data_IF_312626474054
#
_entry.id   IF_312626474054
#
_cell.length_a   1.000
_cell.length_b   1.000
_cell.length_c   1.000
_cell.angle_alpha   90.00
_cell.angle_beta   90.00
_cell.angle_gamma   90.00
#
_symmetry.space_group_name_H-M   'P 1'
#
loop_
_entity.id
_entity.type
_entity.pdbx_description
1 polymer ?
#
# COMPACT_ATOMS: atom_id res chain seq x y z
N UNK A 1 -15.85 5.86 -23.30
CA UNK A 1 -14.01 5.97 -23.94
C UNK A 1 -13.31 6.30 -22.16
N UNK A 2 -12.54 5.16 -22.01
CA UNK A 2 -11.83 5.62 -21.01
C UNK A 2 -10.93 6.98 -21.25
N UNK A 3 -10.87 7.83 -20.08
CA UNK A 3 -10.02 8.76 -20.02
C UNK A 3 -8.04 8.70 -20.37
N UNK A 4 -7.93 8.92 -20.60
CA UNK A 4 -6.24 9.36 -20.94
C UNK A 4 -5.75 9.13 -19.60
N UNK A 5 -6.59 9.85 -18.04
CA UNK A 5 -6.26 9.88 -16.64
C UNK A 5 -5.06 10.78 -16.51
N UNK A 6 -4.11 10.41 -15.95
CA UNK A 6 -3.24 11.45 -15.32
C UNK A 6 -1.82 11.22 -15.78
N UNK A 7 -1.99 10.07 -16.76
CA UNK A 7 -0.43 9.66 -17.23
C UNK A 7 0.47 10.84 -17.60
N UNK A 8 1.44 10.76 -16.87
CA UNK A 8 2.49 11.58 -17.19
C UNK A 8 2.55 13.70 -17.03
N UNK A 9 1.24 14.02 -16.18
CA UNK A 9 0.75 15.06 -16.26
C UNK A 9 1.37 15.69 -14.84
N UNK A 10 1.56 15.01 -13.63
CA UNK A 10 2.44 14.86 -12.57
C UNK A 10 3.44 13.77 -12.17
N UNK A 11 4.14 14.70 -11.00
CA UNK A 11 5.70 13.81 -11.06
C UNK A 11 5.81 14.43 -9.45
N UNK A 12 6.50 12.99 -8.40
CA UNK A 12 6.96 13.33 -7.54
C UNK A 12 8.24 13.31 -7.55
N UNK A 13 8.66 14.41 -6.60
CA UNK A 13 10.00 15.03 -6.25
C UNK A 13 10.54 14.91 -5.21
N UNK A 14 9.92 14.67 -4.28
CA UNK A 14 10.69 14.37 -2.98
C UNK A 14 9.55 13.61 -1.97
N UNK A 15 10.27 12.73 -1.31
CA UNK A 15 9.40 11.59 -0.31
C UNK A 15 10.17 11.79 0.96
N UNK A 16 9.56 11.05 1.94
CA UNK A 16 9.92 10.82 3.31
C UNK A 16 8.80 9.76 3.96
N UNK A 17 9.67 8.95 4.45
CA UNK A 17 9.04 7.99 5.39
C UNK A 17 9.48 7.51 6.95
N UNK A 18 9.09 7.47 7.71
CA UNK A 18 9.51 7.68 9.54
C UNK A 18 9.69 5.72 8.97
N UNK A 19 10.38 5.42 10.43
CA UNK A 19 10.67 3.88 10.55
C UNK A 19 9.05 3.74 11.09
N UNK A 20 8.50 2.78 10.92
CA UNK A 20 7.36 2.17 11.56
C UNK A 20 7.37 1.21 12.59
N UNK A 21 6.37 1.37 13.68
CA UNK A 21 6.84 0.50 14.87
C UNK A 21 5.53 1.40 15.57
N UNK A 22 6.24 0.96 17.68
CA UNK A 22 5.70 1.05 18.19
C UNK A 22 6.61 2.17 18.81
N UNK A 23 5.85 3.73 18.75
CA UNK A 23 6.51 4.44 18.91
C UNK A 23 5.65 5.45 20.61
N UNK A 24 6.28 4.67 20.90
CA UNK A 24 6.07 5.07 22.51
C UNK A 24 6.36 6.55 23.34
N UNK A 25 7.44 6.94 22.41
CA UNK A 25 8.05 8.47 22.34
C UNK A 25 7.71 9.37 21.13
N UNK A 26 6.88 9.26 21.03
CA UNK A 26 6.50 10.26 19.76
C UNK A 26 5.10 10.48 19.54
N UNK A 27 4.31 11.40 19.81
CA UNK A 27 3.37 12.26 18.97
C UNK A 27 3.33 12.31 17.69
N UNK A 28 1.42 12.35 16.95
CA UNK A 28 1.13 12.04 15.74
C UNK A 28 1.91 13.64 15.14
N UNK A 29 1.95 14.48 16.19
CA UNK A 29 3.46 15.98 15.52
C UNK A 29 4.30 15.30 15.12
N UNK A 30 5.35 14.66 15.94
CA UNK A 30 6.39 14.25 16.30
C UNK A 30 6.81 13.43 14.46
N UNK A 31 6.02 11.98 14.42
CA UNK A 31 5.65 11.55 12.88
C UNK A 31 5.51 12.54 11.49
N UNK A 32 5.17 13.34 11.92
CA UNK A 32 4.43 14.11 10.66
C UNK A 32 5.34 14.98 10.35
N UNK A 33 6.00 15.89 11.20
CA UNK A 33 7.52 16.54 11.31
C UNK A 33 8.57 16.04 10.77
N UNK A 34 8.71 14.58 11.10
CA UNK A 34 9.87 13.54 10.67
C UNK A 34 9.93 13.27 9.42
N UNK A 35 8.65 12.85 8.79
CA UNK A 35 8.68 12.83 7.29
C UNK A 35 7.95 13.51 6.46
N UNK A 36 7.75 14.82 7.38
CA UNK A 36 7.70 16.49 5.70
C UNK A 36 8.94 16.58 5.87
N UNK A 37 9.96 16.71 6.85
CA UNK A 37 11.06 17.33 6.90
C UNK A 37 12.34 16.70 5.90
N UNK A 38 11.93 15.20 5.73
CA UNK A 38 12.35 13.81 5.08
C UNK A 38 12.20 14.73 3.69
N UNK A 39 10.86 14.68 2.74
CA UNK A 39 10.60 14.80 1.86
C UNK A 39 10.95 16.29 1.36
N UNK A 40 10.80 17.36 2.34
CA UNK A 40 11.01 18.39 1.75
C UNK A 40 12.87 18.15 1.85
N UNK A 41 13.83 17.67 2.71
CA UNK A 41 15.12 17.64 2.22
C UNK A 41 15.66 16.72 1.11
N UNK A 42 14.84 15.77 1.09
CA UNK A 42 14.86 14.63 -0.49
C UNK A 42 15.08 15.75 -2.18
N UNK A 43 14.44 16.59 -1.85
CA UNK A 43 13.57 17.31 -2.87
C UNK A 43 14.67 19.29 -3.06
N UNK A 44 15.02 19.29 -1.36
CA UNK A 44 15.46 20.77 -1.35
C UNK A 44 14.03 21.81 -1.06
N UNK A 45 12.91 21.23 -1.67
CA UNK A 45 11.81 22.31 -1.81
C UNK A 45 11.73 23.13 -0.26
N UNK A 46 11.40 23.91 0.22
CA UNK A 46 10.87 24.86 1.63
C UNK A 46 9.51 24.51 1.81
N UNK A 47 8.50 23.79 2.74
CA UNK A 47 7.39 24.09 3.19
C UNK A 47 6.96 25.33 2.62
N UNK A 48 7.46 26.73 2.76
CA UNK A 48 6.78 27.76 2.27
C UNK A 48 6.07 27.71 0.63
N UNK A 49 7.13 27.18 0.01
CA UNK A 49 6.93 26.99 -1.65
C UNK A 49 5.75 25.83 -1.89
N UNK A 50 5.31 24.92 -1.08
CA UNK A 50 4.10 24.13 -1.28
C UNK A 50 2.83 24.81 -0.96
N UNK A 51 2.02 24.72 -1.89
CA UNK A 51 0.47 25.71 -2.31
C UNK A 51 -0.12 24.84 -0.98
N UNK A 52 -0.61 23.77 -0.97
CA UNK A 52 -1.78 22.91 -0.34
C UNK A 52 -1.46 21.69 0.28
N UNK A 53 -1.76 21.14 1.06
CA UNK A 53 -1.66 19.99 1.88
C UNK A 53 -2.98 18.86 1.68
N UNK A 54 -2.49 17.52 1.55
CA UNK A 54 -3.60 16.55 2.12
C UNK A 54 -3.23 15.90 3.07
N UNK A 55 -3.98 15.22 4.32
CA UNK A 55 -3.36 14.58 5.46
C UNK A 55 -4.35 13.38 5.20
N UNK A 56 -3.71 12.64 4.91
CA UNK A 56 -4.28 11.10 5.19
C UNK A 56 -4.16 10.60 6.86
N UNK A 57 -5.31 10.16 7.23
CA UNK A 57 -5.29 9.79 8.39
C UNK A 57 -6.83 8.84 8.79
N UNK A 58 -7.07 7.65 9.44
CA UNK A 58 -8.05 7.04 10.03
C UNK A 58 -8.65 7.82 11.34
N UNK A 59 -7.24 7.84 12.38
CA UNK A 59 -7.87 7.94 13.95
C UNK A 59 -7.16 8.87 14.14
N UNK A 60 -6.19 9.35 14.01
CA UNK A 60 -5.10 10.44 14.11
C UNK A 60 -4.87 11.71 14.06
N UNK A 61 -6.34 12.04 13.62
CA UNK A 61 -6.54 13.72 13.50
C UNK A 61 -8.06 13.53 12.84
N UNK A 62 -8.72 14.79 13.25
CA UNK A 62 -10.27 15.30 12.70
C UNK A 62 -9.91 16.28 11.26
N UNK A 63 -9.46 16.98 11.40
CA UNK A 63 -9.14 18.11 10.29
C UNK A 63 -7.74 18.12 10.07
N UNK A 64 -7.35 19.32 8.68
CA UNK A 64 -6.32 19.59 8.00
C UNK A 64 -5.37 20.53 9.14
N UNK A 65 -6.04 20.94 10.58
CA UNK A 65 -5.14 21.41 11.82
C UNK A 65 -4.16 20.94 11.72
N UNK A 66 -4.79 19.30 12.44
CA UNK A 66 -3.19 18.04 12.62
C UNK A 66 -2.34 18.00 11.79
N UNK A 67 -2.33 18.51 11.03
CA UNK A 67 -1.31 18.64 9.89
C UNK A 67 -0.59 20.49 9.51
N UNK A 68 -1.46 21.42 9.92
CA UNK A 68 -1.10 22.50 10.18
C UNK A 68 -0.30 23.19 11.44
N UNK A 69 -1.14 22.61 12.53
CA UNK A 69 0.13 22.97 13.87
C UNK A 69 1.30 22.64 13.81
N UNK A 70 1.81 21.35 13.73
CA UNK A 70 2.88 21.18 13.91
C UNK A 70 4.12 21.22 12.86
N UNK A 71 3.45 21.94 11.70
CA UNK A 71 4.48 22.20 10.70
C UNK A 71 3.89 23.94 10.05
N UNK A 72 3.29 24.25 11.15
CA UNK A 72 3.18 26.16 11.03
C UNK A 72 3.17 26.37 9.70
N UNK A 73 1.98 25.41 9.05
CA UNK A 73 1.56 26.15 7.84
C UNK A 73 0.58 27.08 8.04
N UNK A 74 0.84 28.58 8.58
CA UNK A 74 -0.20 29.72 8.26
C UNK A 74 -1.17 29.54 6.77
N UNK A 75 -2.35 29.71 7.08
CA UNK A 75 -3.45 29.81 6.12
C UNK A 75 -2.76 29.26 4.58
N UNK A 76 -2.43 27.54 4.55
CA UNK A 76 -2.28 26.80 3.62
C UNK A 76 -3.74 26.19 3.55
N UNK A 77 -4.00 25.76 2.36
CA UNK A 77 -5.25 25.11 2.40
C UNK A 77 -4.61 23.56 2.75
N UNK A 78 -5.16 22.53 3.70
CA UNK A 78 -4.37 21.67 4.01
C UNK A 78 -6.67 20.38 4.05
N UNK A 79 -6.13 19.53 3.01
CA UNK A 79 -7.57 18.76 2.92
C UNK A 79 -7.42 17.08 3.77
N UNK A 80 -7.86 16.70 4.44
CA UNK A 80 -7.83 15.38 5.32
C UNK A 80 -8.89 14.68 4.44
N UNK A 81 -8.71 13.43 4.25
CA UNK A 81 -9.02 12.23 3.72
C UNK A 81 -8.87 11.37 4.24
N UNK A 82 -9.79 10.31 4.32
CA UNK A 82 -10.31 8.93 4.98
C UNK A 82 -11.22 8.11 3.95
N UNK A 83 -10.42 6.84 3.64
CA UNK A 83 -11.05 5.58 2.86
C UNK A 83 -10.14 4.34 3.34
N UNK A 84 -10.53 4.31 4.85
CA UNK A 84 -9.72 3.10 5.77
C UNK A 84 -8.58 2.47 4.93
N UNK A 85 -7.78 1.19 5.14
CA UNK A 85 -6.24 1.40 4.90
C UNK A 85 -6.28 1.71 3.78
N UNK A 86 -6.31 2.67 2.46
CA UNK A 86 -6.67 3.03 1.24
C UNK A 86 -6.39 4.80 1.19
N UNK A 87 -6.42 5.32 2.87
CA UNK A 87 -6.65 6.72 2.83
C UNK A 87 -4.86 7.29 2.66
N UNK A 88 -3.69 6.64 2.99
CA UNK A 88 -3.00 7.24 2.61
C UNK A 88 -2.53 7.45 1.00
N UNK A 89 -3.23 6.36 -0.04
CA UNK A 89 -3.30 6.07 -1.27
C UNK A 89 -4.30 7.26 -1.89
N UNK A 90 -5.15 7.52 -1.21
CA UNK A 90 -6.12 8.61 -1.15
C UNK A 90 -5.91 10.01 -1.09
N UNK A 91 -4.86 10.44 -0.04
CA UNK A 91 -4.13 11.47 0.22
C UNK A 91 -3.12 11.42 -0.57
N UNK A 92 -2.57 11.32 -1.47
CA UNK A 92 -1.81 10.91 -2.97
C UNK A 92 -2.73 11.29 -4.17
N UNK A 93 -3.65 10.49 -3.95
CA UNK A 93 -4.22 10.66 -5.38
C UNK A 93 -5.25 11.81 -5.60
N UNK A 94 -5.47 12.66 -4.66
CA UNK A 94 -6.47 14.06 -4.37
C UNK A 94 -5.30 14.58 -4.79
N UNK A 95 -4.23 14.81 -4.03
CA UNK A 95 -3.30 15.88 -4.81
C UNK A 95 -2.60 15.90 -6.00
N UNK A 96 -2.43 14.63 -6.66
CA UNK A 96 -1.88 14.40 -7.29
C UNK A 96 -3.08 14.85 -8.99
N UNK A 97 -4.52 15.06 -8.36
CA UNK A 97 -5.53 15.84 -9.19
C UNK A 97 -5.73 17.05 -9.21
N UNK A 98 -5.12 17.85 -7.41
CA UNK A 98 -4.87 18.94 -7.32
C UNK A 98 -3.99 19.70 -8.48
N UNK A 99 -3.20 18.91 -8.50
CA UNK A 99 -1.89 19.36 -9.63
C UNK A 99 -2.47 19.40 -11.48
N UNK A 100 -2.76 17.96 -11.59
CA UNK A 100 -2.96 17.93 -12.62
C UNK A 100 -4.43 18.92 -13.63
N UNK A 101 -5.23 18.92 -12.34
CA UNK A 101 -6.12 20.14 -12.79
C UNK A 101 -5.85 21.63 -12.92
N UNK A 102 -4.33 21.77 -12.96
CA UNK A 102 -3.92 23.14 -12.57
C UNK A 102 -4.25 24.16 -11.61
N UNK A 103 -5.32 23.71 -10.22
CA UNK A 103 -5.21 24.12 -9.14
C UNK A 103 -4.37 24.73 -8.32
N UNK A 104 -3.11 23.83 -8.38
CA UNK A 104 -1.92 24.18 -7.48
C UNK A 104 -0.67 23.67 -8.51
N UNK A 105 0.42 23.94 -8.62
CA UNK A 105 1.82 23.77 -9.07
C UNK A 105 2.54 23.02 -8.62
N UNK A 106 2.29 22.83 -7.03
CA UNK A 106 3.29 22.32 -6.04
C UNK A 106 2.55 21.90 -5.14
N UNK A 107 2.40 20.48 -4.44
CA UNK A 107 1.58 19.74 -3.12
C UNK A 107 2.16 18.59 -2.48
N UNK A 108 2.16 19.38 -1.30
CA UNK A 108 2.44 17.62 -0.90
C UNK A 108 1.65 16.73 0.05
N UNK A 109 1.09 15.50 -0.31
CA UNK A 109 0.14 14.53 0.37
C UNK A 109 1.30 14.04 1.44
N UNK A 110 0.72 13.99 2.67
CA UNK A 110 1.08 13.34 4.22
C UNK A 110 -0.06 12.25 4.12
N UNK A 111 0.90 11.29 5.16
CA UNK A 111 -0.18 10.39 6.00
C UNK A 111 0.41 9.82 6.93
N UNK A 112 -0.33 9.51 8.31
CA UNK A 112 -0.40 9.55 9.96
C UNK A 112 -0.89 8.31 10.00
N UNK A 113 -0.16 7.27 11.19
CA UNK A 113 -1.36 6.95 12.35
C UNK A 113 -0.31 6.68 13.04
N UNK A 114 -1.10 6.66 14.67
CA UNK A 114 -0.50 6.82 15.70
C UNK A 114 -1.57 6.15 16.90
N UNK A 115 -1.73 4.74 16.75
CA UNK A 115 -2.63 3.82 17.09
C UNK A 115 -2.06 3.47 18.58
N UNK A 116 -0.56 2.78 18.67
CA UNK A 116 0.00 1.86 19.76
C UNK A 116 -0.93 2.29 21.05
N UNK A 117 -0.80 3.84 21.51
CA UNK A 117 -1.49 4.68 22.75
C UNK A 117 -2.26 4.99 22.92
N UNK A 118 -3.41 5.21 21.80
CA UNK A 118 -4.65 5.62 21.45
C UNK A 118 -5.80 4.95 21.84
N UNK A 119 -5.63 3.58 22.41
CA UNK A 119 -6.39 2.74 22.91
C UNK A 119 -7.00 1.92 21.54
N UNK A 120 -6.50 1.91 20.18
CA UNK A 120 -7.11 1.09 19.07
C UNK A 120 -6.33 -0.25 19.02
N UNK A 121 -7.39 -1.25 18.56
CA UNK A 121 -6.81 -2.33 18.97
C UNK A 121 -6.98 -3.08 17.40
N UNK A 122 -7.39 -2.29 16.54
CA UNK A 122 -7.24 -3.21 14.94
C UNK A 122 -8.60 -2.67 14.48
N UNK A 123 -8.75 -2.62 13.09
CA UNK A 123 -10.59 -2.87 12.51
C UNK A 123 -11.31 -3.76 13.37
N UNK A 124 -12.67 -3.00 13.84
CA UNK A 124 -13.64 -3.83 14.22
C UNK A 124 -14.78 -3.39 13.28
N UNK A 125 -15.42 -4.21 12.45
CA UNK A 125 -16.56 -4.04 12.04
C UNK A 125 -17.66 -4.25 12.65
N UNK A 126 -19.00 -3.84 13.16
CA UNK A 126 -19.94 -4.17 13.21
C UNK A 126 -21.31 -4.67 12.57
N UNK A 127 -21.65 -5.45 12.32
CA UNK A 127 -22.90 -6.26 11.12
C UNK A 127 -24.37 -5.68 12.33
N UNK A 128 -25.16 -5.47 11.85
CA UNK A 128 -26.68 -5.21 11.90
C UNK A 128 -27.18 -6.78 11.50
N UNK A 129 -27.45 -7.55 12.74
CA UNK A 129 -28.26 -8.84 12.48
C UNK A 129 -29.51 -8.56 11.74
N UNK A 130 -30.38 -7.61 11.79
CA UNK A 130 -31.79 -6.67 11.45
C UNK A 130 -32.68 -7.60 12.13
N UNK A 131 -32.20 -8.12 13.65
CA UNK A 131 -33.18 -8.34 14.79
C UNK A 131 -32.95 -7.59 16.14
N UNK A 132 -32.04 -6.69 15.43
CA UNK A 132 -31.59 -5.72 16.46
C UNK A 132 -30.58 -5.92 17.60
N UNK A 133 -29.97 -7.12 17.00
CA UNK A 133 -28.56 -7.73 17.47
C UNK A 133 -27.39 -7.26 16.88
N UNK A 134 -26.23 -6.95 17.25
CA UNK A 134 -24.93 -6.23 17.00
C UNK A 134 -24.00 -7.12 16.60
N UNK A 135 -22.76 -8.08 15.61
CA UNK A 135 -21.84 -8.79 15.98
C UNK A 135 -20.87 -7.84 15.48
N UNK A 136 -19.67 -7.95 16.62
CA UNK A 136 -18.78 -7.24 15.56
C UNK A 136 -17.58 -8.64 15.19
N UNK A 137 -16.91 -8.35 14.03
CA UNK A 137 -16.21 -8.98 13.99
C UNK A 137 -14.97 -8.79 13.87
N UNK A 138 -13.45 -8.74 13.95
CA UNK A 138 -12.42 -7.83 14.01
C UNK A 138 -11.67 -8.52 12.31
N UNK A 139 -10.62 -7.71 11.75
CA UNK A 139 -9.94 -7.86 10.64
C UNK A 139 -9.59 -9.11 9.84
N UNK A 140 -9.22 -9.58 11.02
CA UNK A 140 -8.41 -11.24 10.76
C UNK A 140 -9.64 -12.27 10.86
N UNK A 141 -10.80 -12.39 11.81
CA UNK A 141 -12.16 -12.99 11.81
C UNK A 141 -11.98 -12.61 10.32
N UNK A 142 -12.82 -11.44 9.43
CA UNK A 142 -13.51 -11.10 7.99
C UNK A 142 -12.45 -11.80 7.27
N UNK A 143 -10.93 -12.16 7.17
CA UNK A 143 -9.82 -12.13 6.27
C UNK A 143 -9.72 -13.03 5.85
N UNK A 144 -10.10 -13.90 6.87
CA UNK A 144 -9.57 -15.51 7.29
C UNK A 144 -10.43 -16.46 6.32
N UNK A 145 -11.76 -16.24 6.10
CA UNK A 145 -12.50 -16.71 5.14
C UNK A 145 -12.16 -16.82 3.44
N UNK A 146 -11.14 -16.10 3.26
CA UNK A 146 -10.49 -15.85 1.59
C UNK A 146 -9.95 -17.01 1.39
N UNK A 147 -8.88 -17.85 2.69
CA UNK A 147 -7.97 -18.80 2.15
C UNK A 147 -9.32 -20.70 2.05
N UNK A 148 -9.41 -20.54 3.17
CA UNK A 148 -10.88 -22.03 2.76
C UNK A 148 -11.48 -21.86 1.61
N UNK A 149 -12.24 -20.14 1.41
CA UNK A 149 -13.09 -19.97 0.03
C UNK A 149 -11.56 -20.49 -0.94
N UNK A 150 -10.72 -19.96 -1.59
CA UNK A 150 -9.59 -20.60 -2.17
C UNK A 150 -9.21 -21.77 -2.38
N UNK A 151 -8.82 -22.44 -1.11
CA UNK A 151 -8.73 -24.17 -1.46
C UNK A 151 -9.89 -24.56 -2.07
N UNK A 152 -11.29 -24.54 -1.21
CA UNK A 152 -12.01 -25.08 -2.09
C UNK A 152 -12.26 -24.98 -3.54
N UNK A 153 -12.01 -23.43 -3.75
CA UNK A 153 -12.50 -23.61 -5.51
C UNK A 153 -11.50 -24.08 -6.53
N UNK A 154 -10.36 -23.87 -5.92
CA UNK A 154 -8.89 -24.01 -7.11
C UNK A 154 -8.46 -25.49 -6.72
N UNK A 155 -9.44 -25.65 -5.21
CA UNK A 155 -8.82 -27.51 -4.87
C UNK A 155 -7.19 -27.83 -4.36
N UNK A 156 -6.70 -27.04 -3.71
CA UNK A 156 -5.71 -26.60 -3.18
C UNK A 156 -5.81 -27.71 -1.79
N UNK A 157 -5.10 -28.58 -1.56
CA UNK A 157 -5.29 -29.18 -0.28
C UNK A 157 -4.60 -28.18 1.03
N UNK A 158 -4.86 -28.86 2.42
CA UNK A 158 -4.75 -27.99 3.67
C UNK A 158 -3.45 -27.69 3.96
N UNK A 159 -2.31 -29.14 3.85
CA UNK A 159 -1.38 -28.82 3.95
C UNK A 159 -0.22 -27.71 2.69
N UNK A 160 -0.64 -27.79 1.39
CA UNK A 160 -0.07 -26.72 0.58
C UNK A 160 -0.72 -25.67 0.80
N UNK A 161 -2.01 -25.06 1.35
CA UNK A 161 -2.42 -23.73 1.97
C UNK A 161 -1.53 -22.93 2.57
N UNK A 162 -1.21 -24.36 3.62
CA UNK A 162 -0.37 -23.42 4.96
C UNK A 162 1.10 -23.23 5.05
N UNK A 163 1.55 -24.36 3.50
CA UNK A 163 2.65 -23.64 2.90
C UNK A 163 2.94 -22.95 2.16
N UNK A 164 1.63 -22.17 1.59
CA UNK A 164 1.91 -20.87 0.19
C UNK A 164 1.78 -19.78 1.18
N UNK A 165 0.99 -20.18 2.54
CA UNK A 165 0.65 -18.78 3.18
C UNK A 165 2.21 -18.59 4.19
N UNK A 166 2.65 -19.34 4.62
CA UNK A 166 4.00 -19.28 5.04
C UNK A 166 4.99 -19.08 4.14
N UNK A 167 4.60 -19.34 3.10
CA UNK A 167 5.66 -18.65 2.09
C UNK A 167 5.86 -17.07 2.17
N UNK A 168 4.70 -16.90 1.78
CA UNK A 168 4.04 -15.52 1.73
C UNK A 168 4.53 -14.58 2.94
N UNK A 169 4.18 -15.03 4.44
CA UNK A 169 4.74 -14.43 5.33
C UNK A 169 6.75 -14.73 5.61
N UNK A 170 6.86 -16.10 5.26
CA UNK A 170 8.42 -15.86 5.18
C UNK A 170 9.13 -14.72 4.13
N UNK A 171 8.63 -14.75 2.88
CA UNK A 171 9.03 -13.62 2.06
C UNK A 171 8.99 -12.11 2.51
N UNK A 172 7.72 -12.08 3.45
CA UNK A 172 7.66 -10.37 3.40
C UNK A 172 8.67 -10.32 5.00
N UNK A 173 8.68 -11.54 5.48
CA UNK A 173 9.48 -11.19 7.18
C UNK A 173 10.76 -11.05 6.49
N UNK A 174 11.71 -11.86 5.47
CA UNK A 174 12.92 -11.93 4.39
C UNK A 174 12.95 -10.53 4.70
N UNK A 175 12.21 -9.70 3.71
CA UNK A 175 12.03 -8.73 2.66
C UNK A 175 12.18 -7.85 4.17
N UNK A 176 11.94 -7.50 5.15
CA UNK A 176 11.75 -6.38 6.52
C UNK A 176 12.99 -6.77 7.13
N UNK A 177 13.05 -7.65 7.01
CA UNK A 177 14.54 -7.68 8.02
C UNK A 177 15.83 -7.35 7.44
N UNK A 178 15.88 -6.79 6.36
CA UNK A 178 16.79 -6.11 5.35
C UNK A 178 16.37 -4.74 5.05
N UNK A 179 15.05 -4.34 5.69
CA UNK A 179 15.07 -2.85 5.54
C UNK A 179 14.53 -2.36 7.45
N UNK A 180 16.03 -1.07 7.10
CA UNK A 180 16.07 -0.73 8.66
C UNK A 180 15.04 0.42 8.86
N UNK A 181 14.02 0.17 8.92
CA UNK A 181 12.82 1.76 8.50
C UNK A 181 11.24 0.42 9.17
N UNK A 182 11.46 -1.11 8.70
CA UNK A 182 10.24 -1.85 9.36
C UNK A 182 10.53 -2.10 10.59
N UNK A 183 8.81 -2.35 11.00
CA UNK A 183 8.64 -2.59 12.75
C UNK A 183 9.58 -4.13 12.83
N UNK A 184 9.30 -5.27 12.10
CA UNK A 184 9.55 -6.35 11.99
C UNK A 184 10.63 -6.77 11.35
N UNK A 185 12.47 -6.94 12.37
CA UNK A 185 13.11 -6.55 11.37
C UNK A 185 14.02 -8.15 11.64
N UNK A 186 13.62 -8.93 11.77
CA UNK A 186 14.31 -10.33 12.14
C UNK A 186 13.38 -11.33 10.92
N UNK A 187 14.43 -12.05 10.65
CA UNK A 187 13.74 -13.36 9.33
C UNK A 187 13.13 -14.27 10.49
N UNK A 188 12.17 -15.09 10.03
CA UNK A 188 11.51 -16.12 10.70
C UNK A 188 11.38 -17.18 9.60
N UNK A 189 11.84 -18.39 10.68
CA UNK A 189 11.13 -19.59 9.46
C UNK A 189 10.15 -20.14 9.38
N UNK A 190 9.73 -20.87 8.14
CA UNK A 190 8.73 -21.42 7.66
C UNK A 190 8.23 -22.40 8.78
N UNK A 191 8.70 -22.90 9.63
CA UNK A 191 8.64 -23.95 10.58
C UNK A 191 7.76 -22.82 12.30
N UNK A 192 8.47 -22.32 12.40
CA UNK A 192 7.78 -20.91 13.45
C UNK A 192 6.57 -20.48 12.96
N UNK A 193 6.63 -19.92 11.33
CA UNK A 193 5.08 -19.49 11.16
C UNK A 193 4.01 -20.17 11.10
N UNK A 194 4.72 -21.42 10.61
CA UNK A 194 3.14 -22.78 10.63
C UNK A 194 2.87 -23.24 12.45
N UNK A 195 4.01 -22.91 12.96
CA UNK A 195 3.82 -23.57 14.95
C UNK A 195 3.31 -21.87 15.21
N UNK A 196 3.15 -21.06 14.82
CA UNK A 196 2.53 -20.10 15.08
C UNK A 196 1.08 -19.93 16.03
N UNK A 197 0.92 -19.46 16.82
CA UNK A 197 -0.44 -18.98 18.10
C UNK A 197 -1.70 -19.08 16.46
N UNK A 198 -2.65 -19.53 16.47
CA UNK A 198 -3.97 -18.83 15.54
C UNK A 198 -4.43 -17.95 16.04
N UNK A 199 -4.91 -16.95 15.50
CA UNK A 199 -5.67 -15.86 15.64
C UNK A 199 -7.59 -15.58 15.65
N UNK A 200 -7.34 -16.29 13.78
CA UNK A 200 -8.85 -16.28 13.69
C UNK A 200 -8.63 -17.50 12.06
N UNK A 201 -9.73 -18.35 12.25
CA UNK A 201 -9.99 -19.52 11.49
C UNK A 201 -8.19 -19.95 11.36
N UNK A 202 -7.83 -20.02 9.95
CA UNK A 202 -6.59 -20.89 10.12
C UNK A 202 -5.37 -19.75 10.24
N UNK A 203 -5.79 -18.06 10.19
CA UNK A 203 -4.62 -17.61 10.61
C UNK A 203 -3.60 -17.51 11.55
N UNK A 204 -2.66 -17.21 11.48
CA UNK A 204 -1.77 -17.84 12.99
C UNK A 204 -1.04 -16.54 12.65
N UNK A 205 -0.32 -15.88 13.88
CA UNK A 205 0.17 -14.48 14.35
C UNK A 205 0.82 -14.02 13.23
N UNK A 206 1.64 -14.78 12.41
CA UNK A 206 2.28 -14.41 11.27
C UNK A 206 1.50 -14.14 10.10
N UNK A 207 0.34 -14.80 9.72
CA UNK A 207 -0.16 -14.08 9.04
C UNK A 207 -0.76 -13.13 8.67
N UNK A 208 -0.89 -11.91 9.89
CA UNK A 208 -1.55 -11.02 10.11
C UNK A 208 -0.39 -9.95 9.93
N UNK A 209 -0.67 -8.46 9.57
CA UNK A 209 -0.10 -7.35 10.04
C UNK A 209 -0.08 -7.15 11.49
N UNK A 210 0.90 -6.30 12.08
CA UNK A 210 0.66 -5.76 12.81
C UNK A 210 0.32 -4.50 13.22
N UNK A 211 -0.21 -3.39 14.11
CA UNK A 211 -0.83 -2.54 14.43
C UNK A 211 0.24 -1.48 14.56
N UNK A 212 0.45 -0.45 13.64
CA UNK A 212 1.86 0.39 13.59
C UNK A 212 1.46 1.90 13.96
N UNK A 213 2.76 2.48 14.39
CA UNK A 213 2.83 3.99 14.15
C UNK A 213 3.83 4.26 13.25
N UNK A 214 3.42 5.26 12.55
CA UNK A 214 4.16 6.08 11.55
C UNK A 214 3.82 7.08 10.59
N UNK A 215 4.84 7.80 9.72
CA UNK A 215 3.96 8.64 8.55
C UNK A 215 4.87 8.53 7.62
N UNK A 216 4.22 8.89 6.27
CA UNK A 216 4.79 9.31 5.59
C UNK A 216 4.39 10.39 4.74
N UNK A 217 5.43 11.12 3.75
CA UNK A 217 5.25 12.17 2.93
C UNK A 217 5.44 11.99 1.27
N UNK A 218 4.79 12.79 0.47
CA UNK A 218 5.39 13.10 -1.09
C UNK A 218 5.14 14.55 -1.39
N UNK A 219 6.14 15.14 -2.22
CA UNK A 219 5.76 16.26 -3.15
C UNK A 219 5.38 16.06 -4.20
N UNK A 220 4.60 16.88 -5.24
CA UNK A 220 4.05 16.34 -6.11
C UNK A 220 3.73 17.61 -7.22
N UNK A 221 4.59 17.64 -8.09
CA UNK A 221 4.54 18.77 -9.38
C UNK A 221 4.66 18.43 -10.29
N UNK A 222 3.90 19.41 -11.63
CA UNK A 222 3.85 19.08 -12.67
C UNK A 222 4.63 18.48 -13.55
N UNK A 223 4.56 17.73 -14.56
CA UNK A 223 5.56 16.62 -14.68
C UNK A 223 6.37 16.90 -15.64
N UNK A 224 6.35 18.66 -16.44
CA UNK A 224 7.04 19.51 -16.97
C UNK A 224 7.82 20.02 -15.83
N UNK A 225 7.78 20.27 -14.88
CA UNK A 225 8.66 21.48 -13.76
C UNK A 225 9.73 20.01 -13.08
N UNK A 226 9.25 19.02 -13.18
CA UNK A 226 9.56 17.87 -12.42
C UNK A 226 11.19 17.93 -12.59
N UNK A 227 12.40 17.97 -13.44
CA UNK A 227 13.55 18.47 -13.57
C UNK A 227 14.23 19.56 -13.14
N UNK A 228 12.87 20.45 -12.32
CA UNK A 228 13.64 21.82 -11.81
C UNK A 228 14.32 21.49 -10.32
N UNK A 229 13.15 20.35 -9.72
CA UNK A 229 13.69 20.04 -8.40
C UNK A 229 14.28 18.41 -7.91
N UNK A 230 14.62 18.27 -9.40
CA UNK A 230 15.71 16.66 -8.74
C UNK A 230 15.55 15.89 -10.32
N UNK A 231 16.90 15.35 -10.53
CA UNK A 231 17.20 14.67 -11.78
C UNK A 231 16.95 13.47 -11.90
N UNK A 232 16.12 12.86 -10.90
CA UNK A 232 15.16 11.35 -10.91
C UNK A 232 13.95 11.71 -10.73
N UNK A 233 13.59 12.44 -10.71
CA UNK A 233 11.56 12.47 -10.63
C UNK A 233 11.20 11.36 -11.39
N UNK A 234 9.81 11.16 -10.21
CA UNK A 234 9.00 9.55 -10.32
C UNK A 234 8.07 10.65 -11.11
N UNK A 235 7.41 9.94 -12.46
CA UNK A 235 6.58 9.71 -13.25
C UNK A 235 5.22 8.98 -12.50
N UNK A 236 4.21 9.73 -12.34
CA UNK A 236 2.50 9.30 -12.23
C UNK A 236 2.12 8.89 -13.47
N UNK A 237 1.61 7.31 -13.84
CA UNK A 237 1.46 6.82 -15.06
C UNK A 237 -0.06 6.20 -15.64
N UNK A 238 -0.41 5.91 -14.18
CA UNK A 238 -1.79 5.64 -13.83
C UNK A 238 -2.17 5.64 -12.15
N UNK A 239 -3.05 6.29 -12.33
CA UNK A 239 -4.24 6.43 -10.60
C UNK A 239 -5.81 5.77 -10.82
N UNK A 240 -6.01 4.59 -10.48
CA UNK A 240 -7.49 4.34 -10.45
C UNK A 240 -7.76 3.52 -8.74
N UNK A 241 -9.17 3.94 -9.00
CA UNK A 241 -9.96 3.73 -7.86
C UNK A 241 -10.83 3.53 -7.72
N UNK A 242 -11.40 2.03 -7.22
CA UNK A 242 -12.86 1.81 -7.41
C UNK A 242 -13.18 1.61 -5.94
N UNK A 243 -14.64 1.83 -5.53
CA UNK A 243 -15.49 1.40 -4.30
C UNK A 243 -16.56 0.49 -4.76
N UNK A 244 -16.73 -0.62 -4.00
CA UNK A 244 -17.57 -1.76 -4.04
C UNK A 244 -18.93 -1.50 -4.22
N UNK A 245 -19.51 -2.26 -4.13
CA UNK A 245 -21.26 -2.25 -3.63
C UNK A 245 -21.75 -2.00 -2.17
N UNK A 246 -20.45 -2.38 -1.78
CA UNK A 246 -21.04 -3.28 -0.06
C UNK A 246 -21.92 -3.77 0.36
N UNK A 247 -22.13 -5.04 -0.26
CA UNK A 247 -22.86 -5.93 -0.17
C UNK A 247 -22.23 -6.72 1.18
N UNK A 248 -20.82 -6.64 0.55
CA UNK A 248 -20.22 -8.05 2.20
C UNK A 248 -21.12 -9.01 2.08
N UNK A 249 -20.90 -9.38 3.23
CA UNK A 249 -21.73 -10.99 3.34
C UNK A 249 -22.74 -11.44 3.66
N UNK A 250 -23.40 -10.20 3.24
CA UNK A 250 -25.11 -10.32 2.40
C UNK A 250 -25.25 -10.49 1.33
N UNK A 251 -24.13 -10.77 0.00
CA UNK A 251 -24.15 -11.09 -0.93
C UNK A 251 -24.30 -12.53 -0.95
N UNK A 252 -25.00 -13.77 -1.12
CA UNK A 252 -24.55 -15.09 -1.17
C UNK A 252 -24.15 -15.33 -2.23
N UNK A 253 -23.87 -14.52 -3.79
CA UNK A 253 -22.83 -14.82 -4.45
C UNK A 253 -21.47 -14.49 -4.41
N UNK A 254 -21.15 -13.35 -3.28
CA UNK A 254 -19.74 -13.56 -2.48
C UNK A 254 -19.33 -14.75 -2.67
N UNK A 255 -17.58 -15.09 -3.49
CA UNK A 255 -17.10 -16.70 -3.01
C UNK A 255 -15.42 -16.40 -2.60
N UNK A 256 -15.28 -14.77 -2.39
CA UNK A 256 -14.25 -14.64 -1.19
C UNK A 256 -12.83 -15.35 -1.93
N UNK A 257 -12.75 -15.11 -3.40
CA UNK A 257 -11.83 -15.56 -3.85
C UNK A 257 -11.36 -14.48 -4.97
N UNK A 258 -11.90 -13.30 -4.75
CA UNK A 258 -11.71 -12.27 -5.88
C UNK A 258 -12.04 -11.15 -5.57
N UNK A 259 -11.40 -9.52 -5.49
CA UNK A 259 -11.62 -8.58 -5.30
C UNK A 259 -11.87 -7.65 -6.32
N UNK A 260 -13.42 -7.49 -6.68
CA UNK A 260 -13.83 -7.01 -7.90
C UNK A 260 -13.48 -5.79 -8.37
N UNK A 261 -13.44 -4.92 -7.18
CA UNK A 261 -12.92 -3.79 -7.08
C UNK A 261 -11.09 -3.56 -7.32
N UNK A 262 -10.51 -4.76 -7.00
CA UNK A 262 -9.01 -4.73 -7.55
C UNK A 262 -8.92 -5.18 -8.83
N UNK A 263 -9.89 -5.81 -9.51
CA UNK A 263 -10.06 -6.25 -11.03
C UNK A 263 -9.73 -4.57 -11.70
N UNK A 264 -11.03 -4.25 -11.11
CA UNK A 264 -11.63 -2.71 -12.05
C UNK A 264 -10.38 -1.93 -11.95
N UNK A 265 -9.95 -1.49 -10.83
CA UNK A 265 -8.74 -0.27 -10.16
C UNK A 265 -7.25 -0.72 -11.33
N UNK A 266 -7.07 -2.21 -11.41
CA UNK A 266 -6.02 -2.87 -11.57
C UNK A 266 -6.35 -2.40 -13.39
N UNK A 267 -7.13 -2.71 -14.50
CA UNK A 267 -7.47 -2.67 -15.56
C UNK A 267 -7.26 -1.63 -15.97
N UNK A 268 -7.93 -0.25 -15.18
CA UNK A 268 -7.80 1.19 -15.57
C UNK A 268 -6.56 1.84 -14.66
N UNK A 269 -5.80 1.13 -13.97
CA UNK A 269 -4.59 1.56 -13.95
C UNK A 269 -3.63 1.47 -15.31
N UNK A 270 -3.62 0.23 -15.23
CA UNK A 270 -3.14 -0.17 -16.85
C UNK A 270 -3.44 0.31 -17.96
N UNK A 271 -4.55 0.11 -17.88
CA UNK A 271 -5.20 1.40 -19.66
C UNK A 271 -4.47 2.61 -19.43
N UNK A 272 -4.60 3.35 -18.22
CA UNK A 272 -4.27 4.61 -18.34
C UNK A 272 -2.26 4.63 -18.67
N UNK A 273 -1.74 3.37 -17.86
CA UNK A 273 -0.21 3.28 -18.30
C UNK A 273 0.35 3.03 -19.57
N UNK A 274 -0.73 2.14 -20.53
CA UNK A 274 -0.90 1.48 -21.54
C UNK A 274 0.04 0.27 -20.81
N UNK A 275 -0.45 -0.44 -19.76
CA UNK A 275 -0.13 -1.59 -19.55
C UNK A 275 -0.56 -3.07 -20.23
N UNK A 276 0.17 -3.58 -20.83
CA UNK A 276 -0.61 -5.04 -21.13
C UNK A 276 -0.31 -6.33 -20.58
N UNK A 277 0.76 -6.13 -20.25
CA UNK A 277 1.37 -7.40 -19.46
C UNK A 277 2.21 -7.01 -18.02
N UNK A 278 1.18 -7.16 -16.95
CA UNK A 278 1.93 -6.74 -16.29
C UNK A 278 3.20 -7.61 -15.17
N UNK A 279 3.01 -8.35 -14.89
CA UNK A 279 3.86 -9.26 -14.84
C UNK A 279 5.46 -9.03 -15.49
N UNK A 280 5.00 -8.74 -16.69
CA UNK A 280 6.69 -8.95 -17.28
C UNK A 280 7.04 -6.96 -17.24
N UNK A 281 5.73 -6.08 -17.24
CA UNK A 281 6.34 -4.77 -17.90
C UNK A 281 6.62 -4.29 -16.30
N UNK A 282 6.18 -4.68 -15.37
CA UNK A 282 6.23 -3.77 -13.91
C UNK A 282 7.64 -4.53 -13.48
N UNK A 283 8.71 -3.44 -12.62
CA UNK A 283 9.65 -4.04 -12.17
C UNK A 283 9.25 -4.43 -10.76
N UNK A 284 8.72 -3.92 -9.84
CA UNK A 284 8.09 -4.41 -8.87
C UNK A 284 6.26 -4.35 -8.52
N UNK A 285 6.03 -4.56 -7.31
CA UNK A 285 4.46 -4.29 -7.20
C UNK A 285 4.58 -3.68 -5.39
N UNK A 286 3.68 -2.81 -5.04
CA UNK A 286 3.79 -2.91 -3.15
C UNK A 286 2.24 -3.54 -3.45
N UNK A 287 1.82 -4.48 -3.19
CA UNK A 287 0.42 -4.82 -2.52
C UNK A 287 -0.14 -5.11 -1.34
N UNK A 288 -1.22 -4.86 -1.35
CA UNK A 288 -2.03 -4.78 0.69
C UNK A 288 -1.87 -6.13 0.82
N UNK A 289 -1.13 -6.76 1.85
CA UNK A 289 -0.76 -7.89 2.68
C UNK A 289 -1.42 -7.72 4.05
N UNK A 290 -2.04 -7.31 4.16
CA UNK A 290 -2.66 -7.05 5.82
C UNK A 290 -2.69 -8.91 5.82
N UNK A 291 -2.83 -9.53 5.30
CA UNK A 291 -2.91 -11.01 5.81
C UNK A 291 -2.56 -11.75 4.41
N UNK A 292 -1.68 -12.77 4.89
CA UNK A 292 -1.27 -13.82 3.71
C UNK A 292 -2.26 -14.28 2.36
N UNK A 293 -3.46 -14.63 3.22
CA UNK A 293 -4.60 -14.93 1.74
C UNK A 293 -4.66 -13.99 0.66
N UNK A 294 -4.82 -12.74 1.32
CA UNK A 294 -5.16 -11.47 0.97
C UNK A 294 -3.82 -11.35 -0.31
N UNK A 295 -2.88 -11.36 0.29
CA UNK A 295 -1.74 -11.17 -0.75
C UNK A 295 -1.84 -12.05 -2.08
N UNK A 296 -2.24 -13.50 -1.33
CA UNK A 296 -2.54 -14.81 -2.60
C UNK A 296 -3.44 -14.53 -3.65
N UNK A 297 -4.68 -14.09 -3.35
CA UNK A 297 -5.49 -13.25 -3.94
C UNK A 297 -5.49 -12.27 -4.87
N UNK A 298 -4.83 -11.15 -4.68
CA UNK A 298 -4.44 -10.16 -5.34
C UNK A 298 -3.08 -10.31 -6.19
N UNK A 299 -2.27 -11.57 -6.33
CA UNK A 299 -1.33 -12.47 -7.40
C UNK A 299 -1.98 -12.38 -8.66
N UNK A 300 -4.09 -13.04 -8.45
CA UNK A 300 -4.30 -13.23 -9.45
C UNK A 300 -5.30 -11.99 -9.93
N UNK A 301 -5.94 -11.21 -8.82
CA UNK A 301 -6.47 -10.17 -9.30
C UNK A 301 -5.84 -8.85 -9.88
N UNK A 302 -4.80 -8.51 -9.48
CA UNK A 302 -3.39 -7.72 -10.32
C UNK A 302 -3.13 -8.35 -11.86
N UNK A 303 -3.44 -10.01 -12.19
CA UNK A 303 -2.79 -9.98 -13.33
C UNK A 303 -1.56 -10.52 -13.32
N UNK A 304 -1.10 -10.96 -12.00
CA UNK A 304 0.55 -11.77 -12.04
C UNK A 304 0.33 -13.04 -11.65
N UNK A 305 -0.66 -13.85 -11.76
CA UNK A 305 -1.14 -14.67 -11.75
C UNK A 305 -2.29 -15.39 -12.29
N UNK A 306 -2.22 -16.54 -13.44
CA UNK A 306 -3.64 -17.24 -13.76
C UNK A 306 -4.20 -17.30 -12.63
N UNK A 307 -6.04 -17.21 -12.81
CA UNK A 307 -6.61 -17.47 -11.67
C UNK A 307 -6.70 -19.29 -11.58
N UNK A 308 -6.55 -19.57 -9.92
CA UNK A 308 -6.07 -20.54 -9.58
C UNK A 308 -4.68 -21.36 -9.79
N UNK A 309 -3.67 -20.23 -10.39
CA UNK A 309 -2.48 -20.74 -10.20
C UNK A 309 -1.40 -19.59 -9.30
N UNK A 310 -2.19 -18.87 -8.45
CA UNK A 310 -1.40 -17.85 -8.24
C UNK A 310 -0.42 -18.51 -7.15
N UNK A 311 -1.08 -19.70 -5.94
CA UNK A 311 -0.56 -20.20 -5.01
C UNK A 311 0.88 -21.09 -5.42
N UNK A 312 0.76 -21.88 -6.47
CA UNK A 312 2.17 -22.40 -7.47
C UNK A 312 3.19 -20.81 -7.82
N UNK A 313 2.71 -20.20 -8.01
CA UNK A 313 3.52 -18.76 -8.43
C UNK A 313 4.08 -18.66 -6.96
N UNK A 314 3.50 -18.66 -6.22
CA UNK A 314 4.10 -18.37 -4.44
C UNK A 314 4.96 -19.10 -4.00
N UNK A 315 4.75 -20.55 -4.05
CA UNK A 315 5.71 -21.49 -4.14
C UNK A 315 7.12 -21.35 -4.95
N UNK A 316 6.74 -21.27 -6.08
CA UNK A 316 7.99 -21.22 -6.74
C UNK A 316 8.64 -20.29 -6.47
N UNK A 317 8.80 -19.50 -5.66
CA UNK A 317 9.10 -18.15 -5.36
C UNK A 317 9.43 -16.91 -6.58
N UNK A 318 8.08 -16.83 -7.54
CA UNK A 318 8.14 -15.84 -8.74
C UNK A 318 7.98 -14.60 -7.62
N UNK A 319 7.44 -14.39 -6.80
CA UNK A 319 7.29 -12.90 -6.02
C UNK A 319 8.24 -12.35 -5.19
N UNK A 320 9.50 -13.19 -5.33
CA UNK A 320 10.51 -12.88 -3.85
C UNK A 320 11.16 -11.93 -4.34
N UNK A 321 12.53 -11.27 -3.50
CA UNK A 321 12.67 -10.07 -3.72
C UNK A 321 13.75 -10.32 -5.29
N UNK A 322 14.56 -11.37 -5.61
CA UNK A 322 15.16 -11.91 -6.53
C UNK A 322 14.18 -12.59 -7.48
N UNK A 323 12.92 -12.94 -7.47
CA UNK A 323 12.14 -13.38 -8.48
C UNK A 323 11.92 -12.57 -10.11
N UNK A 324 10.84 -13.28 -10.40
CA UNK A 324 10.38 -12.82 -11.94
C UNK A 324 9.53 -11.06 -11.62
N UNK A 325 8.62 -10.98 -10.18
CA UNK A 325 8.31 -9.49 -10.27
C UNK A 325 7.94 -9.48 -8.39
N UNK A 326 9.21 -8.69 -8.37
CA UNK A 326 9.65 -8.28 -6.46
C UNK A 326 8.05 -7.82 -5.99
N UNK A 327 7.66 -8.86 -5.44
CA UNK A 327 6.32 -7.86 -4.58
C UNK A 327 6.73 -7.97 -2.93
N UNK A 328 6.17 -6.83 -2.43
CA UNK A 328 6.68 -5.87 -0.72
C UNK A 328 8.21 -6.32 -1.04
N UNK A 329 9.40 -5.83 -1.86
CA UNK A 329 10.42 -6.09 -1.48
C UNK A 329 11.21 -5.07 -0.26
N UNK A 330 10.16 -4.52 0.63
CA UNK A 330 10.33 -3.50 1.68
C UNK A 330 9.85 -4.09 2.82
N UNK A 331 9.07 -5.71 2.85
CA UNK A 331 8.39 -5.72 4.11
C UNK A 331 7.03 -6.30 4.11
N UNK A 332 6.41 -5.04 2.87
CA UNK A 332 5.02 -5.36 2.92
C UNK A 332 4.36 -4.72 4.20
N UNK A 333 2.91 -4.49 4.57
CA UNK A 333 2.40 -3.93 5.86
C UNK A 333 2.66 -5.12 6.61
N UNK A 334 2.64 -6.19 6.46
CA UNK A 334 3.31 -7.51 7.18
C UNK A 334 4.20 -7.60 8.09
N UNK A 335 5.33 -6.82 7.37
CA UNK A 335 7.01 -6.83 8.49
C UNK A 335 6.77 -5.18 8.18
N UNK A 336 6.67 -4.04 7.89
CA UNK A 336 7.05 -2.98 7.75
C UNK A 336 6.12 -2.45 8.51
N UNK A 337 4.92 -2.66 8.33
CA UNK A 337 4.15 -2.00 9.49
C UNK A 337 2.87 -1.69 8.89
N UNK A 338 2.03 -1.44 9.41
CA UNK A 338 0.75 -0.65 8.56
C UNK A 338 0.20 0.54 9.59
N UNK A 339 0.84 1.29 9.73
CA UNK A 339 -0.16 2.96 10.17
C UNK A 339 -0.95 2.91 8.84
N UNK A 340 -2.33 2.82 9.03
CA UNK A 340 -3.34 3.28 7.99
C UNK A 340 -3.60 4.48 7.29
N UNK A 341 -3.05 5.45 7.42
CA UNK A 341 -2.96 6.40 7.19
C UNK A 341 -1.84 6.64 6.44
N UNK A 342 -0.55 5.78 6.45
CA UNK A 342 0.53 6.56 5.81
C UNK A 342 1.35 5.34 5.12
N UNK A 343 0.75 3.93 4.79
CA UNK A 343 1.13 2.58 4.25
C UNK A 343 0.73 3.12 3.15
N UNK A 344 -0.25 3.57 2.05
CA UNK A 344 0.11 3.76 0.97
C UNK A 344 1.02 4.73 0.45
N UNK A 345 1.48 5.81 1.03
CA UNK A 345 2.62 6.89 0.59
C UNK A 345 4.10 5.92 1.25
N UNK A 346 4.24 5.25 2.08
CA UNK A 346 5.08 4.23 2.23
C UNK A 346 5.10 3.20 1.38
N UNK A 347 4.38 2.44 0.21
CA UNK A 347 5.05 2.07 -0.79
C UNK A 347 5.05 2.45 -1.91
N UNK A 348 4.74 3.98 -1.79
CA UNK A 348 5.12 5.03 -3.30
C UNK A 348 6.68 5.39 -2.88
N UNK A 349 7.25 5.21 -1.41
CA UNK A 349 8.09 5.44 -0.79
C UNK A 349 9.11 4.45 -1.37
N UNK A 350 9.09 2.81 -1.44
CA UNK A 350 9.98 1.99 -1.62
C UNK A 350 9.70 2.02 -3.54
N UNK A 351 8.60 2.44 -4.04
CA UNK A 351 8.86 2.52 -5.58
C UNK A 351 9.93 3.73 -5.79
N UNK A 352 9.99 4.62 -5.09
CA UNK A 352 10.99 5.88 -5.19
C UNK A 352 11.99 5.49 -5.30
N UNK A 353 12.36 4.66 -4.33
CA UNK A 353 14.15 4.28 -3.90
C UNK A 353 14.93 3.14 -4.70
N UNK A 354 13.66 2.48 -5.50
CA UNK A 354 14.07 1.69 -6.35
C UNK A 354 13.79 1.86 -7.78
N UNK A 355 13.07 2.44 -8.47
CA UNK A 355 13.23 3.04 -9.52
C UNK A 355 14.24 4.18 -9.85
N UNK A 356 14.70 4.74 -8.50
CA UNK A 356 16.02 5.92 -8.55
C UNK A 356 17.30 5.00 -8.32
N UNK A 357 17.30 4.00 -8.34
CA UNK A 357 18.54 3.04 -7.58
C UNK A 357 19.06 3.22 -6.56
N UNK A 358 18.30 3.87 -5.36
CA UNK A 358 18.69 4.26 -3.95
C UNK A 358 18.44 3.62 -3.43
N UNK A 359 17.66 2.48 -3.23
CA UNK A 359 17.65 1.57 -2.80
C UNK A 359 18.73 0.67 -1.81
N UNK A 360 19.00 0.16 -0.61
CA UNK A 360 20.45 -0.46 -0.15
C UNK A 360 20.51 -1.57 -1.09
N UNK A 361 21.72 -1.76 -1.12
CA UNK A 361 22.06 -3.16 -2.02
C UNK A 361 21.35 -4.45 -2.14
N UNK A 362 21.54 -4.70 -0.42
CA UNK A 362 20.59 -6.35 0.18
C UNK A 362 19.33 -6.04 -0.20
N UNK A 363 18.41 -4.67 -0.69
CA UNK A 363 17.43 -5.24 -0.68
C UNK A 363 17.07 -4.46 -2.90
N UNK A 364 17.95 -4.37 -2.90
CA UNK A 364 17.94 -3.47 -4.28
C UNK A 364 17.62 -5.07 -5.66
N UNK A 365 16.32 -4.47 -6.54
CA UNK A 365 15.64 -5.65 -7.71
C UNK A 365 16.47 -5.29 -9.03
N UNK A 366 16.42 -6.44 -8.85
CA UNK A 366 16.76 -7.43 -10.26
C UNK A 366 16.52 -6.69 -11.54
N UNK A 367 15.39 -6.37 -11.11
CA UNK A 367 14.91 -6.47 -12.69
C UNK A 367 14.68 -4.66 -12.95
N UNK A 368 14.83 -3.83 -11.75
CA UNK A 368 15.64 -2.39 -12.07
C UNK A 368 16.58 -2.60 -12.49
N UNK A 369 17.82 -3.06 -11.84
CA UNK A 369 19.36 -2.85 -11.97
C UNK A 369 19.90 -3.55 -13.43
N UNK A 370 19.11 -4.40 -13.47
CA UNK A 370 19.94 -5.05 -14.62
C UNK A 370 18.71 -5.65 -15.79
N UNK A 371 17.41 -6.08 -15.87
CA UNK A 371 16.50 -5.87 -16.34
C UNK A 371 15.86 -4.70 -16.84
N UNK A 372 16.31 -3.69 -17.16
CA UNK A 372 15.43 -2.23 -17.18
C UNK A 372 14.56 -1.95 -17.04
N UNK A 373 13.14 -2.35 -16.07
CA UNK A 373 12.25 -2.38 -16.33
C UNK A 373 11.79 -1.23 -15.04
N UNK A 374 10.76 -0.30 -15.96
CA UNK A 374 10.93 1.36 -15.04
C UNK A 374 9.45 1.98 -14.49
N UNK A 375 8.62 0.94 -14.03
CA UNK A 375 7.46 0.98 -13.74
C UNK A 375 7.33 -0.15 -12.31
N UNK A 376 6.71 0.79 -11.26
CA UNK A 376 6.11 0.07 -10.08
C UNK A 376 4.94 0.52 -10.30
N UNK A 377 3.71 -0.92 -9.63
CA UNK A 377 2.58 -0.71 -8.93
C UNK A 377 2.77 -0.19 -7.20
N UNK A 378 1.36 0.50 -6.96
CA UNK A 378 1.09 0.14 -5.61
C UNK A 378 -0.03 0.02 -5.68
N UNK A 379 -0.65 -1.03 -4.33
CA UNK A 379 -2.10 -1.48 -4.51
C UNK A 379 -2.36 -1.26 -2.94
N UNK A 380 -3.80 -0.88 -2.50
CA UNK A 380 -3.98 -0.56 -1.23
C UNK A 380 -5.66 -1.41 -1.33
N UNK A 381 -5.94 -1.89 -0.49
CA UNK A 381 -7.12 -2.11 -0.08
C UNK A 381 -7.84 -0.90 1.27
N UNK A 382 -9.24 -0.80 1.05
CA UNK A 382 -9.94 -0.21 2.44
C UNK A 382 -10.55 -1.08 2.94
N UNK A 383 -11.13 -1.17 3.76
CA UNK A 383 -12.12 -1.99 4.11
C UNK A 383 -12.59 -3.46 4.44
N UNK A 384 -13.37 -4.77 3.84
CA UNK A 384 -13.16 -5.86 4.45
C UNK A 384 -13.86 -6.52 2.92
N UNK A 385 -13.38 -8.22 2.88
CA UNK A 385 -13.91 -8.88 1.97
C UNK A 385 -15.55 -8.59 1.62
N UNK A 386 -15.44 -8.25 0.03
CA UNK A 386 -17.16 -8.00 0.12
C UNK A 386 -17.67 -6.29 0.40
N UNK A 387 -16.88 -5.90 0.70
CA UNK A 387 -17.02 -3.98 1.42
C UNK A 387 -15.71 -3.41 1.27
N UNK A 388 -15.44 -3.14 0.24
CA UNK A 388 -14.01 -2.56 -0.03
C UNK A 388 -13.81 -1.34 -0.96
N UNK A 389 -12.88 -0.82 -0.49
CA UNK A 389 -11.90 0.21 -1.94
C UNK A 389 -10.75 -0.32 -2.19
N UNK A 390 -11.08 -0.07 -3.46
CA UNK A 390 -9.25 -0.67 -4.03
C UNK A 390 -8.89 0.77 -4.52
N UNK A 391 -7.50 0.58 -4.65
CA UNK A 391 -6.70 1.87 -5.07
C UNK A 391 -5.29 1.06 -5.82
N UNK A 392 -5.80 1.42 -6.95
CA UNK A 392 -3.92 1.09 -7.83
C UNK A 392 -3.33 2.28 -8.19
N UNK A 393 -1.98 2.61 -7.84
CA UNK A 393 -1.66 3.38 -8.30
C UNK A 393 -0.19 3.02 -9.66
N UNK A 394 0.17 3.43 -10.85
CA UNK A 394 1.46 2.93 -11.61
C UNK A 394 2.17 4.67 -11.58
N UNK A 395 3.60 4.04 -11.39
CA UNK A 395 4.14 4.93 -11.37
C UNK A 395 5.74 4.62 -12.38
N UNK A 396 6.65 5.67 -12.73
CA UNK A 396 7.73 5.17 -13.62
C UNK A 396 8.97 6.29 -13.65
N UNK A 397 9.93 5.67 -13.97
CA UNK A 397 11.38 6.88 -13.68
C UNK A 397 11.75 7.57 -15.31
N UNK A 398 10.71 7.23 -15.99
CA UNK A 398 10.78 7.95 -17.50
C UNK A 398 9.35 8.28 -17.87
N UNK A 399 9.09 9.55 -18.46
CA UNK A 399 7.89 9.91 -19.22
C UNK A 399 7.78 9.16 -20.33
N UNK A 400 6.28 8.78 -20.25
CA UNK A 400 6.19 8.05 -21.51
C UNK A 400 6.49 9.07 -23.00
N UNK A 401 7.09 8.33 -23.94
CA UNK A 401 6.89 8.41 -25.44
C UNK A 401 5.97 8.56 -26.33
#
# INVERSE_FOLDING_TARGET
>A
MASNGIRDKVAIVGMGCTTFGEHWDKSVDDLLVEAVKEASASSGIPLADVDAFWLGTLASGLSGLTLSRPLKLDYKPVTRVENYCATGSESFRNACYAVASGAYDMVMATGVEKLKDSGYSGLVVDFDGGDGTTSSMTAPAMFSLLAPAYAKKYGVDEAELKDVMARIAWKNHYNGARNPRAQFRKEVSKEAICASPLVAGPLGIFDCSGVSDGAAAAIIVRAEDAHRYTDKPIYVKGLAFAAGPANGPMDPSYDYTTFTEVVRSAADAYTQAGITNPRAELAMAEVHDCFTPTELVLMEDLGFAERGFGWKEVLAGTYDLDGELAVNPDGGLKSFGHPIGASGLRMLFEAWLQLRHEAPPERTIKSVTEGGRKLALTHNLGGAPGECVSFVSIVGSEPSE
#
